data_IF_699685301824
#
_entry.id   IF_699685301824
#
_cell.length_a   1.000
_cell.length_b   1.000
_cell.length_c   1.000
_cell.angle_alpha   90.00
_cell.angle_beta   90.00
_cell.angle_gamma   90.00
#
_symmetry.space_group_name_H-M   'P 1'
#
loop_
_entity.id
_entity.type
_entity.pdbx_description
1 polymer ?
#
# COMPACT_ATOMS: atom_id res chain seq x y z
N UNK A 1 44.56 14.20 -45.67
CA UNK A 1 43.42 13.01 -44.87
C UNK A 1 43.01 13.26 -43.68
N UNK A 2 41.68 14.24 -43.61
CA UNK A 2 40.79 14.66 -41.84
C UNK A 2 40.27 13.47 -41.85
N UNK A 3 40.50 13.13 -40.37
CA UNK A 3 40.44 12.13 -39.68
C UNK A 3 39.18 13.12 -38.88
N UNK A 4 37.76 12.43 -39.06
CA UNK A 4 36.67 13.11 -37.89
C UNK A 4 36.37 12.04 -37.11
N UNK A 5 36.81 12.45 -35.79
CA UNK A 5 36.34 12.10 -34.90
C UNK A 5 35.10 12.00 -34.61
N UNK A 6 33.94 11.03 -33.97
CA UNK A 6 32.23 11.15 -34.19
C UNK A 6 32.60 11.23 -32.46
N UNK A 7 32.67 11.68 -31.83
CA UNK A 7 31.44 11.50 -30.18
C UNK A 7 30.86 11.24 -30.48
N UNK A 8 30.55 9.66 -30.07
CA UNK A 8 28.91 9.25 -29.58
C UNK A 8 28.73 9.84 -27.85
N UNK A 9 27.98 10.73 -28.15
CA UNK A 9 27.48 10.86 -26.50
C UNK A 9 26.60 9.98 -26.38
N UNK A 10 27.19 9.19 -25.16
CA UNK A 10 26.03 8.43 -24.32
C UNK A 10 25.43 9.06 -23.83
N UNK A 11 23.87 9.65 -24.04
CA UNK A 11 23.16 10.07 -23.01
C UNK A 11 22.63 9.06 -21.84
N UNK A 12 23.26 9.11 -21.11
CA UNK A 12 22.76 8.11 -19.91
C UNK A 12 21.26 8.69 -19.31
N UNK A 13 20.23 7.77 -20.32
CA UNK A 13 18.93 8.24 -19.28
C UNK A 13 19.41 7.41 -18.08
N UNK A 14 19.14 8.10 -16.70
CA UNK A 14 18.78 8.63 -15.48
C UNK A 14 17.15 7.70 -15.39
N UNK A 15 16.69 6.46 -15.46
CA UNK A 15 15.59 5.73 -15.07
C UNK A 15 15.38 6.36 -13.82
N UNK A 16 14.81 7.18 -13.45
CA UNK A 16 14.21 7.25 -12.12
C UNK A 16 13.49 6.18 -11.33
N UNK A 17 14.13 5.26 -10.81
CA UNK A 17 13.70 3.98 -10.22
C UNK A 17 12.63 4.98 -9.00
N UNK A 18 11.29 5.03 -9.50
CA UNK A 18 10.10 5.24 -8.40
C UNK A 18 10.75 4.24 -7.36
N UNK A 19 10.50 4.16 -5.94
CA UNK A 19 10.59 3.56 -5.06
C UNK A 19 8.76 2.64 -4.87
N UNK A 20 9.46 1.81 -4.97
CA UNK A 20 8.51 0.52 -5.67
C UNK A 20 7.63 0.34 -3.48
N UNK A 21 8.32 0.76 -2.52
CA UNK A 21 7.46 0.54 -1.25
C UNK A 21 7.72 2.21 -0.97
N UNK A 22 6.50 2.67 -0.69
CA UNK A 22 6.48 4.20 -0.16
C UNK A 22 5.52 4.06 1.03
N UNK A 23 5.97 5.29 1.47
CA UNK A 23 5.03 5.48 2.57
C UNK A 23 3.41 5.83 2.08
N UNK A 24 2.36 5.23 2.69
CA UNK A 24 0.79 5.48 1.70
C UNK A 24 0.15 6.07 2.78
N UNK A 25 0.20 5.94 4.21
CA UNK A 25 -0.93 7.09 5.25
C UNK A 25 0.33 7.01 5.94
N UNK A 26 -0.13 8.39 6.70
CA UNK A 26 0.94 9.13 8.05
C UNK A 26 -0.58 9.65 8.83
N UNK A 27 -0.50 8.86 10.07
CA UNK A 27 -1.45 9.65 11.04
C UNK A 27 -0.65 10.16 12.36
N UNK A 28 -0.54 11.69 12.61
CA UNK A 28 -0.05 11.35 13.88
C UNK A 28 -0.86 12.06 15.10
N UNK A 29 -2.46 11.99 15.03
CA UNK A 29 -3.46 12.59 15.94
C UNK A 29 -3.27 11.25 16.72
N UNK A 30 -2.68 9.99 17.22
CA UNK A 30 -3.38 9.10 17.90
C UNK A 30 -3.10 9.24 19.24
N UNK A 31 -4.03 8.71 19.87
CA UNK A 31 -3.90 9.42 21.43
C UNK A 31 -3.93 10.75 21.81
N UNK A 32 -4.38 11.80 21.52
CA UNK A 32 -4.55 13.43 21.31
C UNK A 32 -6.37 13.40 21.45
N UNK A 33 -6.43 14.61 22.51
CA UNK A 33 -7.63 14.89 22.58
C UNK A 33 -8.90 14.66 21.19
N UNK A 34 -9.64 14.60 21.15
CA UNK A 34 -10.56 14.06 19.96
C UNK A 34 -9.63 13.14 18.56
N UNK A 35 -9.15 12.95 18.88
CA UNK A 35 -8.50 11.54 18.52
C UNK A 35 -9.77 10.44 18.52
N UNK A 36 -9.99 9.90 17.45
CA UNK A 36 -10.61 8.18 17.04
C UNK A 36 -9.66 6.93 17.71
N UNK A 37 -8.29 7.07 16.79
CA UNK A 37 -7.51 5.83 17.58
C UNK A 37 -6.07 5.99 18.73
N UNK A 38 -5.94 5.24 19.21
CA UNK A 38 -5.27 5.52 20.32
C UNK A 38 -3.85 5.83 20.15
N UNK A 39 -2.98 5.52 19.16
CA UNK A 39 -1.83 5.22 18.48
C UNK A 39 -2.23 6.17 16.92
N UNK A 40 -0.19 6.89 16.95
CA UNK A 40 0.03 7.06 16.06
C UNK A 40 0.22 5.79 15.07
N UNK A 41 0.21 6.01 13.45
CA UNK A 41 0.62 5.12 12.47
C UNK A 41 1.62 5.98 11.52
N UNK A 42 2.11 4.83 10.80
CA UNK A 42 2.72 4.82 9.13
C UNK A 42 2.16 3.34 8.32
N UNK A 43 1.62 3.67 7.56
CA UNK A 43 1.18 2.62 6.38
C UNK A 43 2.23 2.43 5.17
N UNK A 44 2.88 1.78 4.71
CA UNK A 44 3.29 1.23 3.71
C UNK A 44 3.07 0.81 2.98
N UNK A 45 3.27 0.86 1.23
CA UNK A 45 2.56 -0.18 0.58
C UNK A 45 3.54 -0.70 -0.61
N UNK A 46 3.50 -1.62 -1.26
CA UNK A 46 4.27 -2.04 -2.34
C UNK A 46 3.19 -1.66 -3.81
N UNK A 47 3.87 -1.11 -4.29
CA UNK A 47 3.33 0.04 -5.92
C UNK A 47 4.43 -0.79 -7.16
N UNK A 48 4.87 -1.82 -6.82
CA UNK A 48 5.35 -2.79 -7.69
C UNK A 48 4.15 -3.33 -8.21
N UNK A 49 5.08 -4.28 -9.39
CA UNK A 49 4.61 -5.31 -9.85
C UNK A 49 4.96 -6.66 -9.66
N UNK A 50 6.01 -6.58 -8.70
CA UNK A 50 6.71 -8.12 -7.85
C UNK A 50 6.69 -7.45 -6.73
N UNK A 51 6.59 -9.17 -5.82
CA UNK A 51 6.59 -9.24 -4.99
C UNK A 51 8.28 -8.50 -4.30
N UNK A 52 8.68 -7.53 -3.01
CA UNK A 52 9.71 -6.91 -2.84
C UNK A 52 10.28 -7.20 -1.29
N UNK A 53 11.19 -7.15 -0.60
CA UNK A 53 11.51 -7.35 0.31
C UNK A 53 12.54 -6.27 0.78
N UNK A 54 12.30 -5.61 1.90
CA UNK A 54 12.25 -4.25 2.14
C UNK A 54 13.64 -4.59 3.68
N UNK A 55 15.01 -4.77 3.82
CA UNK A 55 15.77 -5.11 5.11
C UNK A 55 16.54 -3.85 5.39
N UNK A 56 16.92 -4.17 6.50
CA UNK A 56 17.57 -2.61 7.79
C UNK A 56 17.33 -1.56 7.20
N UNK A 57 15.72 -1.32 6.99
CA UNK A 57 15.42 -0.04 6.43
C UNK A 57 15.22 0.96 8.27
N UNK A 58 14.74 1.87 7.77
CA UNK A 58 14.19 2.54 9.18
C UNK A 58 13.17 3.85 8.92
N UNK A 59 12.28 3.83 9.79
CA UNK A 59 11.21 5.15 9.99
C UNK A 59 12.40 6.41 10.74
N UNK A 60 12.42 7.44 9.56
CA UNK A 60 13.21 8.48 10.62
C UNK A 60 11.60 9.80 10.65
N UNK A 61 11.78 10.47 11.73
CA UNK A 61 10.73 11.92 12.08
C UNK A 61 11.32 12.71 12.69
N UNK A 62 10.73 13.91 12.42
CA UNK A 62 11.04 15.20 12.56
C UNK A 62 10.06 16.64 13.05
N UNK A 63 9.74 17.23 13.39
CA UNK A 63 8.85 18.26 13.50
C UNK A 63 8.99 19.03 12.22
N UNK A 64 7.78 19.99 11.66
CA UNK A 64 7.96 20.34 10.71
C UNK A 64 9.47 21.47 9.72
N UNK A 65 9.84 22.49 11.52
CA UNK A 65 10.94 22.97 11.18
C UNK A 65 12.30 22.57 11.85
N UNK A 66 11.77 21.40 12.37
CA UNK A 66 13.00 20.19 13.21
C UNK A 66 14.04 19.69 11.89
N UNK A 67 15.37 19.39 12.31
CA UNK A 67 16.05 18.68 11.57
C UNK A 67 16.80 17.64 11.53
N UNK A 68 16.58 16.33 11.11
CA UNK A 68 16.99 14.75 11.00
C UNK A 68 18.47 14.73 12.21
N UNK A 69 18.22 14.24 13.37
CA UNK A 69 19.26 14.17 13.72
C UNK A 69 20.15 14.84 14.82
N UNK A 70 19.18 15.71 15.22
CA UNK A 70 19.70 16.94 15.92
C UNK A 70 18.85 17.32 17.18
N UNK A 71 18.04 16.53 18.03
CA UNK A 71 18.14 16.28 18.90
C UNK A 71 18.68 15.60 19.84
N UNK A 72 18.73 16.24 21.40
CA UNK A 72 19.40 15.66 22.26
C UNK A 72 20.00 14.70 22.56
N UNK A 73 18.79 13.73 21.73
CA UNK A 73 19.41 12.18 21.80
C UNK A 73 19.16 11.69 19.88
N UNK A 74 20.13 12.07 18.83
CA UNK A 74 19.95 11.75 18.03
C UNK A 74 19.36 10.32 17.12
N UNK A 75 19.09 9.39 18.30
CA UNK A 75 18.66 7.97 17.57
C UNK A 75 16.80 8.37 18.29
N UNK A 76 16.26 9.15 19.04
CA UNK A 76 14.69 9.21 19.81
C UNK A 76 14.09 9.15 18.48
N UNK A 77 14.32 9.78 17.83
CA UNK A 77 12.82 10.19 16.19
C UNK A 77 13.47 8.84 15.31
N UNK A 78 14.11 7.80 15.41
CA UNK A 78 14.54 6.46 14.50
C UNK A 78 13.74 5.20 15.14
N UNK A 79 13.21 4.62 14.63
CA UNK A 79 12.52 3.24 14.34
C UNK A 79 12.88 2.47 13.46
N UNK A 80 14.23 1.25 13.92
CA UNK A 80 14.23 0.22 12.98
C UNK A 80 13.22 -0.10 12.62
N UNK A 81 13.01 -1.28 11.13
CA UNK A 81 11.86 -2.01 11.09
C UNK A 81 12.33 -3.30 10.50
N UNK A 82 11.63 -4.39 11.13
CA UNK A 82 11.95 -6.19 10.88
C UNK A 82 11.84 -5.83 9.19
N UNK A 83 12.62 -7.09 9.00
CA UNK A 83 12.27 -7.45 7.55
C UNK A 83 11.34 -7.51 7.18
N UNK A 84 10.44 -6.71 5.70
CA UNK A 84 9.16 -6.51 5.26
C UNK A 84 9.33 -6.92 3.83
N UNK A 85 8.19 -8.14 3.67
CA UNK A 85 7.99 -8.37 2.03
C UNK A 85 6.66 -8.13 1.99
N UNK A 86 6.53 -7.39 0.61
CA UNK A 86 4.94 -7.25 0.60
C UNK A 86 5.03 -7.43 -1.11
N UNK A 87 3.42 -7.94 -1.22
CA UNK A 87 3.09 -8.68 -2.40
C UNK A 87 2.64 -7.29 -3.47
N UNK A 88 2.67 -7.07 -4.97
CA UNK A 88 1.71 -6.17 -5.31
C UNK A 88 0.87 -5.18 -4.78
N UNK A 89 0.55 -4.11 -4.10
CA UNK A 89 -0.28 -3.43 -3.90
C UNK A 89 -0.60 -3.82 -2.25
N UNK A 90 0.05 -5.18 -1.72
CA UNK A 90 0.33 -4.93 -0.09
C UNK A 90 0.22 -3.91 0.86
N UNK A 91 -0.28 -3.74 1.52
CA UNK A 91 -0.16 -2.91 2.64
C UNK A 91 0.78 -3.19 3.96
N UNK A 92 1.32 -2.21 4.95
CA UNK A 92 1.98 -2.80 6.07
C UNK A 92 1.92 -1.46 6.79
N UNK A 93 0.84 -2.27 8.11
CA UNK A 93 0.46 -0.74 8.90
C UNK A 93 1.66 -0.96 10.18
N UNK A 94 2.39 -0.14 10.53
CA UNK A 94 3.23 -0.11 11.71
C UNK A 94 2.33 0.64 12.88
N UNK A 95 2.21 0.75 13.88
CA UNK A 95 2.03 1.03 15.17
C UNK A 95 2.85 2.28 15.54
N UNK A 96 2.57 3.08 16.07
CA UNK A 96 3.67 4.07 16.99
C UNK A 96 3.45 4.56 18.09
N UNK A 97 3.64 5.50 18.53
CA UNK A 97 3.33 6.24 19.88
C UNK A 97 2.07 6.52 20.23
N UNK A 98 1.53 5.97 21.45
CA UNK A 98 -0.06 6.26 22.27
C UNK A 98 0.11 6.98 23.00
N UNK A 99 -0.86 7.80 22.60
CA UNK A 99 -1.78 8.89 24.12
C UNK A 99 -2.79 8.24 24.80
N UNK A 100 -2.62 9.07 25.93
CA UNK A 100 -4.04 8.88 26.80
C UNK A 100 -5.57 9.14 26.46
N UNK A 101 -5.65 9.57 25.10
CA UNK A 101 -7.07 9.69 24.67
C UNK A 101 -7.21 8.74 23.34
N UNK A 102 -8.07 8.85 22.29
CA UNK A 102 -8.50 8.14 21.44
C UNK A 102 -9.51 6.51 22.31
N UNK A 103 -10.85 6.08 21.45
CA UNK A 103 -11.22 5.19 22.12
C UNK A 103 -11.02 3.68 21.18
N UNK A 104 -10.81 3.76 20.19
CA UNK A 104 -10.21 2.82 19.35
C UNK A 104 -8.62 2.40 18.96
N UNK A 105 -8.14 0.41 18.91
CA UNK A 105 -6.92 0.57 18.77
C UNK A 105 -6.78 0.39 17.45
N UNK A 106 -5.63 0.63 17.02
CA UNK A 106 -5.21 0.01 15.33
C UNK A 106 -6.12 -1.24 15.07
N UNK A 107 -6.25 -1.79 13.49
CA UNK A 107 -6.68 -3.10 13.38
C UNK A 107 -5.65 -4.24 13.35
N UNK A 108 -5.11 -4.89 14.02
CA UNK A 108 -3.91 -5.79 14.04
C UNK A 108 -3.14 -5.10 13.19
N UNK A 109 -2.00 -4.47 13.90
CA UNK A 109 -0.97 -3.64 13.22
C UNK A 109 0.42 -5.29 12.81
N UNK A 110 1.21 -4.89 11.61
CA UNK A 110 1.96 -5.64 11.01
C UNK A 110 3.19 -5.74 12.15
N UNK A 111 3.76 -4.41 12.78
CA UNK A 111 4.46 -4.38 13.50
C UNK A 111 3.91 -3.48 14.65
N UNK A 112 4.46 -3.50 15.61
CA UNK A 112 3.81 -3.12 16.97
C UNK A 112 5.30 -2.44 17.82
N UNK A 113 6.25 -1.42 17.90
CA UNK A 113 7.48 -1.99 18.28
C UNK A 113 6.84 -1.62 20.17
N UNK A 114 7.44 -2.13 20.91
CA UNK A 114 7.64 -1.93 22.34
C UNK A 114 8.55 -1.59 23.19
N UNK A 115 9.98 -1.33 22.82
CA UNK A 115 10.51 -1.07 23.47
C UNK A 115 11.10 1.07 24.02
N UNK A 116 11.42 1.32 25.07
CA UNK A 116 11.47 2.33 25.31
C UNK A 116 12.88 3.36 24.62
N UNK A 117 13.41 2.66 23.81
CA UNK A 117 15.04 3.36 23.09
C UNK A 117 14.88 3.00 21.95
N UNK A 118 15.85 3.53 21.20
CA UNK A 118 16.48 2.72 19.69
C UNK A 118 17.09 1.46 20.38
N UNK A 119 17.00 0.63 19.04
CA UNK A 119 16.05 0.83 17.83
C UNK A 119 14.41 0.59 18.00
N UNK A 120 14.06 0.29 18.73
CA UNK A 120 12.87 -0.50 19.27
C UNK A 120 11.81 0.42 19.54
N UNK A 121 11.83 2.09 19.88
CA UNK A 121 11.17 3.04 20.22
C UNK A 121 9.97 3.50 19.05
N UNK A 122 8.87 3.37 19.30
CA UNK A 122 7.83 4.04 18.71
C UNK A 122 8.11 5.46 18.28
N UNK A 123 8.03 6.16 17.39
CA UNK A 123 7.96 6.92 17.17
C UNK A 123 6.54 7.90 17.67
N UNK A 124 6.83 9.60 18.12
CA UNK A 124 5.79 10.22 18.62
C UNK A 124 5.28 11.27 17.41
N UNK A 125 4.45 11.26 16.51
CA UNK A 125 4.34 12.05 15.49
C UNK A 125 3.54 13.43 15.83
N UNK A 126 3.87 14.48 14.79
CA UNK A 126 2.78 15.52 15.50
C UNK A 126 1.39 15.01 14.73
N UNK A 127 0.61 15.68 15.22
CA UNK A 127 -1.02 15.71 14.58
C UNK A 127 -1.30 16.69 13.72
N UNK A 128 -0.19 17.19 13.65
CA UNK A 128 -0.68 19.07 12.77
C UNK A 128 0.10 18.81 11.16
N UNK A 129 1.33 18.02 11.64
CA UNK A 129 2.67 18.17 10.59
C UNK A 129 3.57 17.93 10.77
N UNK A 130 4.73 17.19 10.38
CA UNK A 130 6.22 17.03 10.18
C UNK A 130 7.17 16.80 8.82
N UNK A 131 7.89 15.76 9.44
CA UNK A 131 8.63 15.25 7.77
C UNK A 131 8.94 13.74 8.11
N UNK A 132 8.28 12.96 7.41
CA UNK A 132 8.89 11.30 8.00
C UNK A 132 9.81 10.91 6.64
N UNK A 133 10.65 10.13 6.99
CA UNK A 133 11.42 9.71 6.00
C UNK A 133 11.41 8.03 6.63
N UNK A 134 11.14 7.47 5.19
CA UNK A 134 11.84 5.52 4.86
C UNK A 134 12.68 5.68 4.46
N UNK A 135 13.73 5.03 5.05
CA UNK A 135 15.97 5.01 4.88
C UNK A 135 16.10 3.86 4.78
N UNK A 136 17.18 3.42 3.80
CA UNK A 136 17.80 2.44 4.01
C UNK A 136 18.65 2.23 4.84
N UNK A 137 18.65 2.90 5.70
CA UNK A 137 19.86 2.88 6.87
C UNK A 137 19.70 3.94 8.09
N UNK A 138 20.26 3.77 9.22
CA UNK A 138 20.38 4.78 10.02
C UNK A 138 21.14 6.31 9.80
N UNK A 139 20.91 6.71 8.90
CA UNK A 139 22.07 7.58 8.89
C UNK A 139 20.93 8.70 8.42
N UNK A 140 20.52 9.89 9.12
CA UNK A 140 19.53 10.81 9.06
C UNK A 140 19.83 11.71 8.04
N UNK A 141 18.70 11.97 7.12
CA UNK A 141 18.70 12.35 5.92
C UNK A 141 18.93 13.80 6.08
N UNK A 142 19.44 14.59 5.16
CA UNK A 142 19.31 16.21 5.20
C UNK A 142 18.89 16.56 4.18
N UNK A 143 18.24 15.70 2.55
CA UNK A 143 17.11 16.41 2.03
C UNK A 143 16.41 15.31 1.69
N UNK A 144 15.09 15.89 1.11
CA UNK A 144 14.06 14.69 0.95
C UNK A 144 14.62 13.82 -0.49
N UNK A 145 15.75 13.54 -0.86
CA UNK A 145 16.40 12.92 -2.14
C UNK A 145 17.96 12.58 -1.53
N UNK A 146 18.17 12.91 -0.23
CA UNK A 146 19.16 12.14 0.41
C UNK A 146 19.20 10.72 -0.33
N UNK A 147 20.74 10.07 -0.87
CA UNK A 147 20.53 8.99 -1.28
C UNK A 147 20.65 7.54 -0.48
N UNK A 148 20.22 7.79 0.84
CA UNK A 148 19.71 6.50 1.85
C UNK A 148 17.87 7.08 1.88
N UNK A 149 17.25 7.64 0.91
CA UNK A 149 15.85 8.14 1.39
C UNK A 149 15.28 7.03 -0.03
N UNK A 150 14.34 6.42 0.50
CA UNK A 150 13.22 5.36 -0.11
C UNK A 150 12.22 6.08 -0.36
N UNK A 151 11.64 6.60 0.58
CA UNK A 151 10.37 7.74 0.65
C UNK A 151 10.59 8.84 1.33
N UNK A 152 9.55 9.73 1.36
CA UNK A 152 9.83 11.32 1.74
C UNK A 152 8.37 11.72 2.17
N UNK A 153 8.03 12.28 2.98
CA UNK A 153 7.07 12.66 2.72
C UNK A 153 6.99 13.86 4.35
N UNK A 154 7.14 15.12 3.75
CA UNK A 154 6.71 16.85 4.33
C UNK A 154 5.03 17.04 4.88
N UNK A 155 4.32 16.81 5.65
CA UNK A 155 3.10 17.52 5.43
C UNK A 155 3.17 18.64 6.59
N UNK A 156 1.32 19.49 6.54
CA UNK A 156 1.54 20.18 7.52
C UNK A 156 1.97 21.99 7.04
N UNK A 157 1.50 22.83 7.74
CA UNK A 157 2.32 24.13 7.30
C UNK A 157 3.33 24.37 8.05
N UNK A 158 4.66 24.84 7.15
CA UNK A 158 6.03 25.13 7.75
C UNK A 158 6.31 23.62 7.49
N UNK A 159 6.60 23.29 6.79
CA UNK A 159 7.73 21.99 6.56
C UNK A 159 8.47 22.39 5.84
N UNK A 160 9.94 22.31 6.21
CA UNK A 160 10.87 22.55 5.49
C UNK A 160 11.52 22.02 4.51
N UNK A 161 11.20 21.08 4.56
CA UNK A 161 11.74 19.59 3.31
C UNK A 161 9.93 18.49 3.07
N UNK A 162 10.07 18.40 1.72
CA UNK A 162 9.27 17.59 1.11
C UNK A 162 9.58 17.23 -0.31
N UNK A 163 8.99 16.48 -0.69
CA UNK A 163 8.75 16.66 -2.35
C UNK A 163 8.12 17.27 -2.77
N UNK A 164 8.70 17.22 -4.19
CA UNK A 164 8.56 18.70 -5.21
C UNK A 164 7.73 19.93 -4.60
N UNK A 165 6.93 19.87 -4.96
CA UNK A 165 6.81 21.88 -5.60
C UNK A 165 6.43 22.05 -3.75
N UNK A 166 5.54 21.23 -2.62
CA UNK A 166 4.96 21.58 -1.49
C UNK A 166 4.70 20.47 -0.83
N UNK A 167 4.61 20.72 0.39
CA UNK A 167 4.60 19.69 1.41
C UNK A 167 2.99 19.51 1.10
N UNK A 168 2.95 17.79 1.61
CA UNK A 168 1.27 17.39 1.77
C UNK A 168 0.73 18.65 2.74
N UNK A 169 -0.90 18.46 2.60
CA UNK A 169 -2.00 19.62 3.61
C UNK A 169 -1.28 19.04 4.85
N UNK A 170 -1.80 19.78 5.86
CA UNK A 170 -1.75 19.76 7.33
C UNK A 170 -2.95 18.79 8.08
N UNK A 171 -2.73 18.29 8.91
CA UNK A 171 -3.82 17.15 9.84
C UNK A 171 -4.23 17.77 10.73
N UNK A 172 -4.70 16.92 11.44
CA UNK A 172 -5.76 17.41 12.98
C UNK A 172 -5.48 16.06 13.72
N UNK A 173 -5.85 15.91 15.21
CA UNK A 173 -6.04 15.00 15.55
C UNK A 173 -6.94 13.80 15.54
N UNK A 174 -7.99 13.98 14.18
CA UNK A 174 -9.01 13.31 13.68
C UNK A 174 -8.78 12.92 12.54
N UNK A 175 -7.84 13.40 11.44
CA UNK A 175 -7.33 13.31 10.07
C UNK A 175 -5.91 12.83 9.88
N UNK A 176 -5.96 12.19 9.02
CA UNK A 176 -3.95 11.62 8.69
C UNK A 176 -3.99 12.07 6.90
N UNK A 177 -3.41 12.09 6.57
CA UNK A 177 -2.70 12.18 5.35
C UNK A 177 -2.48 10.71 4.78
N UNK A 178 -3.41 10.73 3.29
CA UNK A 178 -3.27 9.31 2.82
C UNK A 178 -2.66 9.62 1.34
N UNK A 179 -2.09 8.63 0.31
CA UNK A 179 -2.05 9.24 -1.18
C UNK A 179 -3.11 8.37 -1.85
N UNK A 180 -3.17 9.24 -2.70
CA UNK A 180 -4.00 9.22 -3.77
C UNK A 180 -3.87 7.95 -4.49
N UNK A 181 -5.18 6.74 -4.24
CA UNK A 181 -4.55 5.59 -5.07
C UNK A 181 -3.18 5.06 -4.72
N UNK A 182 -2.35 5.22 -3.96
CA UNK A 182 -0.78 4.89 -3.63
C UNK A 182 -0.12 5.07 -4.50
N UNK A 183 -0.42 6.21 -5.47
CA UNK A 183 0.41 7.07 -6.51
C UNK A 183 1.22 7.64 -6.07
N UNK A 184 2.94 7.84 -6.40
CA UNK A 184 4.15 8.06 -6.08
C UNK A 184 4.60 9.08 -7.22
N UNK A 185 4.20 10.42 -7.20
CA UNK A 185 5.13 11.50 -8.15
C UNK A 185 6.06 11.74 -7.58
N UNK A 186 6.97 11.87 -6.55
CA UNK A 186 7.76 12.53 -5.85
C UNK A 186 7.84 14.07 -5.15
N UNK A 187 6.20 14.13 -5.41
CA UNK A 187 5.44 15.65 -4.95
C UNK A 187 4.42 15.36 -3.72
N UNK A 188 4.60 15.63 -2.79
CA UNK A 188 3.95 15.69 -1.35
C UNK A 188 2.72 16.29 -1.65
N UNK A 189 2.42 17.56 -2.29
CA UNK A 189 1.36 18.25 -2.52
C UNK A 189 0.14 17.69 -3.37
N UNK A 190 1.02 16.93 -4.35
CA UNK A 190 -0.11 16.56 -5.68
C UNK A 190 -0.18 14.94 -5.18
N UNK A 191 0.40 14.28 -4.53
CA UNK A 191 0.42 12.58 -4.15
C UNK A 191 -0.49 12.68 -2.76
N UNK A 192 -0.45 13.77 -1.61
CA UNK A 192 -1.22 13.06 -0.72
C UNK A 192 -2.83 13.88 -0.63
N UNK A 193 -3.83 13.37 0.39
CA UNK A 193 -5.31 13.73 0.67
C UNK A 193 -5.34 13.71 1.97
N UNK A 194 -6.33 14.97 2.94
CA UNK A 194 -6.47 14.93 4.06
C UNK A 194 -7.97 13.88 4.28
N UNK A 195 -7.83 13.01 5.46
CA UNK A 195 -9.17 12.71 5.63
C UNK A 195 -9.32 11.65 6.63
N UNK A 196 -10.12 10.78 6.73
CA UNK A 196 -10.13 10.13 8.11
C UNK A 196 -9.47 8.77 8.18
N UNK A 197 -8.37 8.59 8.83
CA UNK A 197 -7.76 7.62 9.06
C UNK A 197 -8.29 6.78 8.41
N UNK A 198 -7.43 6.01 7.88
CA UNK A 198 -8.26 4.18 7.47
C UNK A 198 -6.98 2.91 7.01
N UNK A 199 -6.49 2.95 8.16
CA UNK A 199 -5.17 2.18 8.92
C UNK A 199 -5.85 0.77 8.23
N UNK A 200 -4.44 -0.14 6.81
CA UNK A 200 -4.95 -0.82 6.57
C UNK A 200 -3.51 -2.08 7.00
N UNK A 201 -3.63 -3.23 7.20
CA UNK A 201 -2.74 -4.32 7.32
C UNK A 201 -1.92 -5.11 6.28
N UNK A 202 -0.91 -6.05 6.43
CA UNK A 202 -1.26 -6.97 4.80
C UNK A 202 -2.19 -7.85 5.07
N UNK A 203 -2.63 -7.57 5.72
CA UNK A 203 -3.89 -9.39 5.57
C UNK A 203 -5.42 -8.15 4.92
N UNK A 204 -5.34 -6.96 5.05
CA UNK A 204 -6.74 -6.25 4.84
C UNK A 204 -5.96 -5.78 3.32
N UNK A 205 -7.11 -6.38 2.44
CA UNK A 205 -7.84 -5.42 1.10
C UNK A 205 -6.37 -6.79 0.37
N UNK A 206 -6.24 -7.80 0.67
CA UNK A 206 -6.08 -9.10 -0.65
C UNK A 206 -7.13 -9.25 -1.22
N UNK A 207 -8.05 -8.35 -1.52
CA UNK A 207 -8.28 -9.78 -2.44
C UNK A 207 -7.41 -9.43 -3.54
N UNK A 208 -6.05 -10.58 -3.14
CA UNK A 208 -5.54 -10.69 -4.12
C UNK A 208 -6.30 -11.43 -5.01
N UNK A 209 -6.44 -11.25 -6.45
CA UNK A 209 -6.09 -12.15 -7.32
C UNK A 209 -4.64 -12.59 -6.50
N UNK A 210 -4.79 -14.03 -6.16
CA UNK A 210 -3.88 -14.44 -6.17
C UNK A 210 -3.54 -14.82 -7.66
N UNK A 211 -2.09 -14.18 -7.64
CA UNK A 211 -1.64 -14.41 -9.20
C UNK A 211 -0.88 -16.35 -9.20
N UNK A 212 -1.77 -17.62 -9.45
CA UNK A 212 -1.70 -18.56 -9.22
C UNK A 212 -1.11 -19.28 -10.24
N UNK A 213 0.29 -18.24 -10.04
CA UNK A 213 1.23 -18.76 -11.38
C UNK A 213 1.83 -20.58 -10.94
N UNK A 214 1.43 -21.20 -9.80
CA UNK A 214 1.54 -22.31 -9.52
C UNK A 214 0.25 -23.39 -9.30
N UNK A 215 -0.62 -22.90 -9.37
CA UNK A 215 -1.88 -23.70 -10.09
C UNK A 215 -1.81 -24.02 -11.67
N UNK A 216 -1.38 -25.11 -12.44
CA UNK A 216 -1.85 -24.95 -13.32
C UNK A 216 -4.02 -24.85 -13.51
N UNK A 217 -4.09 -23.47 -13.59
CA UNK A 217 -5.45 -23.01 -14.31
C UNK A 217 -6.05 -24.26 -14.96
N UNK A 218 -6.65 -25.44 -14.62
CA UNK A 218 -7.41 -25.79 -15.54
C UNK A 218 -8.31 -24.87 -15.33
N UNK A 219 -9.04 -24.01 -16.35
CA UNK A 219 -9.78 -23.36 -16.76
C UNK A 219 -10.73 -23.91 -16.32
N UNK A 220 -11.45 -23.67 -14.68
CA UNK A 220 -12.72 -23.80 -14.25
C UNK A 220 -13.85 -22.98 -15.23
N UNK A 221 -13.67 -22.15 -15.74
CA UNK A 221 -14.61 -21.72 -16.64
C UNK A 221 -14.34 -22.06 -18.12
N UNK A 222 -14.68 -23.17 -18.57
CA UNK A 222 -14.33 -23.15 -19.66
C UNK A 222 -14.75 -21.83 -21.31
N UNK A 223 -15.98 -21.12 -20.93
CA UNK A 223 -15.40 -20.47 -21.95
C UNK A 223 -15.93 -18.76 -21.21
N UNK A 224 -14.69 -18.19 -20.83
CA UNK A 224 -14.52 -16.67 -20.70
C UNK A 224 -15.41 -15.44 -21.52
N UNK A 225 -16.11 -16.34 -22.80
CA UNK A 225 -17.10 -15.41 -23.44
C UNK A 225 -18.37 -15.97 -23.81
N UNK A 226 -19.24 -16.01 -23.35
CA UNK A 226 -20.54 -16.52 -23.23
C UNK A 226 -21.37 -15.66 -24.63
N UNK A 227 -21.74 -16.48 -25.38
CA UNK A 227 -22.53 -16.29 -26.34
C UNK A 227 -24.09 -17.19 -26.33
N UNK A 228 -24.03 -18.36 -25.65
CA UNK A 228 -25.27 -18.80 -25.49
C UNK A 228 -25.86 -18.62 -23.80
N UNK A 229 -25.99 -18.35 -23.57
CA UNK A 229 -26.18 -17.76 -22.04
C UNK A 229 -25.86 -18.43 -21.25
N UNK A 230 -24.88 -19.30 -21.43
CA UNK A 230 -24.45 -20.60 -20.54
C UNK A 230 -23.23 -20.47 -20.29
N UNK A 231 -22.77 -20.90 -19.00
CA UNK A 231 -21.16 -20.56 -18.28
C UNK A 231 -20.91 -22.02 -18.61
N UNK A 232 -19.96 -22.86 -19.16
CA UNK A 232 -19.21 -24.22 -19.16
C UNK A 232 -17.86 -24.06 -18.24
N UNK A 233 -18.37 -25.13 -17.26
CA UNK A 233 -17.47 -25.51 -16.48
C UNK A 233 -16.15 -26.36 -16.50
N UNK A 234 -15.32 -26.30 -16.15
CA UNK A 234 -13.79 -27.16 -16.60
C UNK A 234 -14.08 -28.51 -15.12
N UNK A 235 -14.20 -27.91 -14.34
CA UNK A 235 -13.66 -29.03 -12.87
C UNK A 235 -15.29 -28.60 -12.20
N UNK A 236 -15.56 -30.01 -11.08
CA UNK A 236 -15.89 -29.73 -9.89
C UNK A 236 -15.83 -28.31 -9.35
N UNK A 237 -16.59 -27.36 -9.08
CA UNK A 237 -16.58 -26.26 -8.48
C UNK A 237 -17.87 -26.08 -7.47
N UNK A 238 -17.47 -25.82 -5.79
CA UNK A 238 -18.29 -25.57 -4.97
C UNK A 238 -18.55 -24.07 -4.57
N UNK A 239 -19.63 -23.82 -4.10
CA UNK A 239 -20.00 -22.30 -3.81
C UNK A 239 -20.25 -21.40 -4.79
N UNK A 240 -20.16 -21.75 -6.53
CA UNK A 240 -20.03 -21.26 -7.29
C UNK A 240 -20.91 -20.07 -7.03
N UNK A 241 -20.35 -18.77 -7.41
CA UNK A 241 -21.03 -17.47 -6.93
C UNK A 241 -20.71 -16.11 -8.55
N UNK A 242 -21.69 -15.61 -8.50
CA UNK A 242 -21.94 -14.60 -10.16
C UNK A 242 -22.29 -13.64 -9.46
N UNK A 243 -20.70 -12.12 -9.79
CA UNK A 243 -21.05 -11.20 -9.41
C UNK A 243 -21.29 -10.28 -10.47
N UNK A 244 -21.74 -9.28 -10.22
CA UNK A 244 -21.86 -8.63 -11.38
C UNK A 244 -20.95 -6.84 -11.24
N UNK A 245 -20.47 -6.32 -12.61
CA UNK A 245 -19.50 -5.20 -11.78
C UNK A 245 -19.55 -4.19 -10.56
N UNK A 246 -20.74 -3.85 -10.06
CA UNK A 246 -21.12 -3.47 -9.08
C UNK A 246 -20.66 -4.38 -7.59
N UNK A 247 -20.11 -5.66 -7.57
CA UNK A 247 -19.80 -6.30 -6.57
C UNK A 247 -21.37 -6.84 -5.74
N UNK A 248 -22.20 -6.80 -6.90
CA UNK A 248 -24.02 -7.29 -6.38
C UNK A 248 -23.81 -8.95 -6.54
N UNK A 249 -24.18 -10.12 -5.62
CA UNK A 249 -24.19 -11.50 -5.81
C UNK A 249 -25.57 -11.35 -7.21
N UNK A 250 -25.46 -11.94 -7.83
CA UNK A 250 -26.48 -11.87 -9.05
C UNK A 250 -27.08 -13.50 -9.35
N UNK A 251 -25.96 -14.84 -9.31
CA UNK A 251 -26.37 -16.06 -9.17
C UNK A 251 -25.26 -16.93 -8.16
N UNK A 252 -26.49 -17.99 -7.56
CA UNK A 252 -25.09 -19.01 -6.42
C UNK A 252 -26.06 -20.72 -6.68
N UNK A 253 -24.44 -21.18 -7.45
CA UNK A 253 -24.76 -22.59 -7.28
C UNK A 253 -23.76 -23.72 -7.14
N UNK A 254 -23.66 -25.24 -7.32
CA UNK A 254 -22.69 -25.70 -7.22
C UNK A 254 -22.59 -26.66 -8.63
N UNK A 255 -21.53 -27.14 -9.24
CA UNK A 255 -21.54 -27.52 -10.55
C UNK A 255 -20.41 -28.50 -10.39
N UNK A 256 -20.71 -29.97 -11.29
CA UNK A 256 -19.51 -30.57 -11.34
C UNK A 256 -19.09 -30.06 -12.61
N UNK A 257 -17.95 -31.07 -13.11
CA UNK A 257 -17.06 -31.18 -14.09
C UNK A 257 -18.19 -31.27 -15.61
N UNK A 258 -17.70 -30.37 -16.75
CA UNK A 258 -18.66 -29.84 -17.90
C UNK A 258 -19.98 -29.85 -17.75
N UNK A 259 -20.49 -29.51 -16.26
CA UNK A 259 -21.98 -28.70 -16.22
C UNK A 259 -21.89 -27.63 -16.51
N UNK A 260 -22.94 -26.93 -17.39
CA UNK A 260 -23.33 -25.51 -17.91
C UNK A 260 -23.91 -25.12 -16.79
N UNK A 261 -24.20 -24.07 -16.74
CA UNK A 261 -25.06 -22.86 -15.64
C UNK A 261 -25.71 -21.93 -16.40
N UNK A 262 -26.92 -21.74 -16.82
CA UNK A 262 -27.45 -20.65 -17.19
C UNK A 262 -27.58 -19.51 -16.70
N UNK A 263 -27.00 -17.97 -17.34
CA UNK A 263 -27.26 -16.98 -16.89
C UNK A 263 -28.46 -16.31 -18.18
N UNK A 264 -29.50 -16.67 -18.80
CA UNK A 264 -30.06 -16.16 -19.25
C UNK A 264 -30.76 -15.13 -18.98
N UNK A 265 -30.70 -15.17 -17.57
CA UNK A 265 -31.66 -13.87 -16.87
C UNK A 265 -30.76 -12.42 -16.40
N UNK A 266 -29.58 -12.72 -16.59
CA UNK A 266 -28.83 -11.57 -16.73
C UNK A 266 -28.49 -10.94 -18.13
N UNK A 267 -28.06 -9.62 -17.39
CA UNK A 267 -27.62 -8.67 -18.62
C UNK A 267 -26.53 -8.82 -19.73
N UNK A 268 -26.57 -8.56 -20.35
CA UNK A 268 -24.84 -8.51 -21.48
C UNK A 268 -23.85 -7.52 -20.66
N UNK A 269 -22.61 -8.09 -20.30
CA UNK A 269 -21.87 -7.17 -19.77
C UNK A 269 -20.46 -8.34 -19.37
N UNK A 270 -19.92 -7.75 -17.97
CA UNK A 270 -18.95 -8.69 -17.47
C UNK A 270 -19.50 -8.61 -16.27
N UNK A 271 -19.15 -10.23 -15.58
CA UNK A 271 -19.43 -10.74 -14.57
C UNK A 271 -18.03 -11.58 -13.64
N UNK A 272 -18.05 -11.70 -12.64
CA UNK A 272 -16.73 -12.06 -11.79
C UNK A 272 -17.56 -13.61 -10.98
N UNK A 273 -17.19 -14.23 -11.80
CA UNK A 273 -17.24 -16.23 -11.07
C UNK A 273 -16.58 -16.58 -10.13
N UNK A 274 -16.68 -16.63 -8.87
CA UNK A 274 -16.12 -17.42 -7.56
C UNK A 274 -16.59 -18.74 -7.64
N UNK A 275 -15.64 -19.28 -6.47
CA UNK A 275 -16.21 -20.70 -6.02
C UNK A 275 -15.07 -21.41 -5.53
N UNK A 276 -14.87 -22.64 -4.89
CA UNK A 276 -13.87 -23.49 -4.61
C UNK A 276 -13.60 -24.87 -5.30
N UNK A 277 -12.58 -25.16 -5.85
CA UNK A 277 -12.19 -26.52 -6.72
C UNK A 277 -11.03 -26.65 -5.71
N UNK A 278 -11.15 -28.00 -5.42
CA UNK A 278 -10.17 -28.71 -4.67
C UNK A 278 -9.70 -28.11 -3.36
N UNK A 279 -10.43 -27.79 -2.61
CA UNK A 279 -10.54 -26.78 -1.40
C UNK A 279 -9.91 -25.39 -1.70
N UNK A 280 -9.69 -24.86 -2.45
CA UNK A 280 -8.76 -23.71 -3.26
C UNK A 280 -9.58 -22.92 -3.80
N UNK A 281 -9.87 -21.31 -3.10
CA UNK A 281 -10.74 -20.68 -3.72
C UNK A 281 -10.37 -20.22 -5.48
N UNK A 282 -11.17 -20.02 -6.22
CA UNK A 282 -10.85 -19.66 -8.04
C UNK A 282 -11.67 -18.58 -8.21
N UNK A 283 -11.43 -17.41 -8.98
CA UNK A 283 -12.13 -16.50 -9.20
C UNK A 283 -11.73 -16.04 -11.00
N UNK A 284 -12.81 -16.26 -12.04
CA UNK A 284 -12.47 -15.72 -13.04
C UNK A 284 -13.46 -14.96 -13.68
N UNK A 285 -13.23 -13.68 -14.53
CA UNK A 285 -14.13 -12.94 -15.10
C UNK A 285 -14.19 -13.33 -16.77
N UNK A 286 -15.92 -13.37 -16.96
CA UNK A 286 -16.47 -13.81 -17.60
C UNK A 286 -17.26 -12.37 -18.35
N UNK A 287 -16.93 -12.57 -19.80
CA UNK A 287 -18.17 -11.40 -20.87
C UNK A 287 -19.31 -12.40 -21.37
N UNK A 288 -20.39 -11.83 -20.98
CA UNK A 288 -21.52 -12.37 -21.58
C UNK A 288 -21.91 -11.36 -22.69
N UNK A 289 -22.13 -11.57 -23.61
CA UNK A 289 -22.56 -10.90 -25.00
C UNK A 289 -24.49 -10.51 -25.46
#
# INVERSE_FOLDING_TARGET
MKKIFTILGLISATAFANAQIVINEVYGGGGNSGATLKNDFVELINRGTSSITLTGAYLQYTSTSGTFGTTANPLNNKLALPSITLNPGQKYLIQLAAGSGGTQNLPNPDFAPSGTSFPDQPLALSGTGGKIALTSDSTSPTAADSPNVIDFVGWGTGASLFEGAAAAPATTNSTSISRTNGIDTNNNNLDFTTGAPTPENSSSGTLAVLDTKNVKSANFVKNSFVKNNEIVFGSDVKDVKVFNMFGQLVKETSVKQNEAVSIAELAKGNYIITGTVNNQPVSQKVLKD
#
